data_IF_492896349588
#
_entry.id   IF_492896349588
#
_cell.length_a   1.000
_cell.length_b   1.000
_cell.length_c   1.000
_cell.angle_alpha   90.00
_cell.angle_beta   90.00
_cell.angle_gamma   90.00
#
_symmetry.space_group_name_H-M   'P 1'
#
loop_
_entity.id
_entity.type
_entity.pdbx_description
1 polymer ?
#
# COMPACT_ATOMS: atom_id res chain seq x y z
N UNK A 1 1.46 -25.92 4.26
CA UNK A 1 1.06 -25.34 3.20
C UNK A 1 0.06 -24.03 3.65
N UNK A 2 -0.21 -24.12 4.46
CA UNK A 2 -1.17 -23.00 5.15
C UNK A 2 -0.19 -22.03 6.37
N UNK A 3 0.55 -22.64 7.32
CA UNK A 3 1.59 -21.83 7.72
C UNK A 3 2.27 -20.96 7.04
N UNK A 4 2.94 -21.64 5.78
CA UNK A 4 4.13 -21.34 5.30
C UNK A 4 3.43 -19.93 4.49
N UNK A 5 2.07 -19.75 4.27
CA UNK A 5 1.28 -18.35 3.63
C UNK A 5 0.98 -17.67 4.86
N UNK A 6 0.71 -18.29 5.65
CA UNK A 6 0.65 -17.02 7.55
C UNK A 6 1.94 -16.45 7.59
N UNK A 7 3.31 -17.42 7.28
CA UNK A 7 4.46 -16.62 7.98
C UNK A 7 4.74 -15.41 7.11
N UNK A 8 4.56 -15.80 5.22
CA UNK A 8 4.83 -14.71 4.60
C UNK A 8 4.10 -13.28 4.54
N UNK A 9 2.92 -13.71 4.74
CA UNK A 9 1.79 -12.38 5.22
C UNK A 9 2.53 -11.49 6.48
N UNK A 10 2.76 -12.16 7.36
CA UNK A 10 3.23 -11.40 8.76
C UNK A 10 4.48 -10.73 8.21
N UNK A 11 5.58 -11.29 7.40
CA UNK A 11 6.24 -11.26 7.08
C UNK A 11 6.21 -9.42 6.13
N UNK A 12 5.63 -9.58 5.37
CA UNK A 12 5.06 -8.36 4.24
C UNK A 12 4.47 -7.62 5.13
N UNK A 13 4.14 -7.58 6.11
CA UNK A 13 2.86 -6.72 6.30
C UNK A 13 4.44 -5.73 7.44
N UNK A 14 5.01 -6.51 8.52
CA UNK A 14 6.20 -6.12 9.04
C UNK A 14 7.23 -5.36 8.24
N UNK A 15 7.37 -5.74 6.46
CA UNK A 15 8.17 -5.20 5.84
C UNK A 15 7.75 -3.66 5.62
N UNK A 16 6.31 -3.97 5.77
CA UNK A 16 5.54 -2.76 5.43
C UNK A 16 5.81 -1.48 6.39
N UNK A 17 5.82 -1.83 7.26
CA UNK A 17 5.72 -0.86 8.41
C UNK A 17 7.16 -0.38 8.92
N UNK A 18 8.58 -1.54 8.44
CA UNK A 18 9.83 -0.85 8.25
C UNK A 18 10.00 -0.08 7.67
N UNK A 19 9.14 -0.40 6.23
CA UNK A 19 9.74 0.83 5.15
C UNK A 19 8.94 2.44 5.58
N UNK A 20 7.89 2.14 6.16
CA UNK A 20 7.28 3.70 6.38
C UNK A 20 7.94 4.12 7.32
N UNK A 21 8.04 3.39 8.50
CA UNK A 21 8.98 3.91 9.94
C UNK A 21 9.86 4.30 9.15
N UNK A 22 11.16 3.75 8.13
CA UNK A 22 12.43 4.57 7.70
C UNK A 22 12.32 5.48 7.08
N UNK A 23 11.11 5.55 6.43
CA UNK A 23 11.11 6.50 5.52
C UNK A 23 10.45 7.94 6.07
N UNK A 24 9.91 7.87 7.36
CA UNK A 24 9.54 8.48 8.16
C UNK A 24 11.29 9.17 9.27
N UNK A 25 11.59 8.19 9.78
CA UNK A 25 12.97 8.79 9.99
C UNK A 25 13.90 9.54 9.08
N UNK A 26 13.86 9.36 7.70
CA UNK A 26 14.72 10.10 6.70
C UNK A 26 14.14 11.09 5.96
N UNK A 27 13.23 11.63 6.51
CA UNK A 27 12.47 12.63 6.28
C UNK A 27 13.44 13.99 5.91
N UNK A 28 13.05 14.63 4.45
CA UNK A 28 12.51 14.22 3.69
C UNK A 28 12.63 12.82 3.01
N UNK A 29 11.87 12.61 2.59
CA UNK A 29 11.64 11.18 1.53
C UNK A 29 10.43 11.07 1.46
N UNK A 30 11.04 9.63 -0.05
CA UNK A 30 9.18 8.93 -0.82
C UNK A 30 9.99 7.96 -0.57
N UNK A 31 8.32 7.35 -0.87
CA UNK A 31 7.45 5.74 -1.08
C UNK A 31 7.44 5.41 -2.30
N UNK A 32 8.06 5.01 -3.38
CA UNK A 32 7.77 4.62 -4.57
C UNK A 32 7.24 2.95 -4.64
N UNK A 33 5.97 2.97 -5.03
CA UNK A 33 5.43 1.35 -5.50
C UNK A 33 5.36 1.25 -6.44
N UNK A 34 6.08 0.36 -7.69
CA UNK A 34 5.73 0.15 -8.63
C UNK A 34 4.35 -1.02 -8.57
N UNK A 35 3.98 -1.24 -10.05
CA UNK A 35 2.88 -2.35 -10.01
C UNK A 35 2.20 -2.54 -8.58
N UNK A 36 1.31 -1.42 -8.26
CA UNK A 36 0.85 -1.49 -6.36
C UNK A 36 -0.36 -2.36 -6.87
N UNK A 37 -1.21 -2.40 -8.13
CA UNK A 37 -2.00 -3.27 -8.15
C UNK A 37 -1.99 -4.90 -7.90
N UNK A 38 -0.32 -5.53 -7.81
CA UNK A 38 -0.15 -6.54 -7.27
C UNK A 38 0.01 -6.19 -5.66
N UNK A 39 0.28 -5.54 -4.85
CA UNK A 39 0.29 -5.36 -4.07
C UNK A 39 -1.33 -5.21 -3.04
N UNK A 40 -2.22 -4.31 -3.47
CA UNK A 40 -3.61 -4.12 -3.02
C UNK A 40 -4.57 -4.49 -4.24
N UNK A 41 -4.93 -5.24 -4.66
CA UNK A 41 -5.77 -5.90 -5.62
C UNK A 41 -7.33 -5.56 -4.99
N UNK A 42 -8.02 -5.01 -5.72
CA UNK A 42 -9.40 -4.87 -5.99
C UNK A 42 -10.32 -6.60 -5.14
N UNK A 43 -10.74 -6.54 -4.36
CA UNK A 43 -11.29 -7.34 -2.71
C UNK A 43 -12.48 -7.88 -3.76
N UNK A 44 -12.33 -9.31 -4.39
CA UNK A 44 -13.63 -10.47 -5.02
C UNK A 44 -13.46 -11.06 -3.88
N UNK A 45 -14.74 -11.58 -4.06
CA UNK A 45 -15.28 -12.45 -3.30
C UNK A 45 -14.45 -14.07 -3.39
N UNK A 46 -13.50 -14.31 -4.31
CA UNK A 46 -12.74 -15.33 -4.32
C UNK A 46 -11.53 -15.36 -3.92
N UNK A 47 -10.86 -13.44 -3.57
CA UNK A 47 -9.29 -13.32 -3.46
C UNK A 47 -9.45 -13.49 -2.19
N UNK A 48 -7.71 -14.15 -1.61
CA UNK A 48 -7.59 -15.03 -1.05
C UNK A 48 -7.29 -13.63 0.08
N UNK A 49 -7.90 -13.98 1.57
CA UNK A 49 -7.76 -13.45 2.82
C UNK A 49 -6.58 -12.58 3.04
N UNK A 50 -5.43 -13.12 2.07
CA UNK A 50 -4.20 -12.57 2.41
C UNK A 50 -3.56 -11.17 2.18
N UNK A 51 -4.59 -11.51 0.92
CA UNK A 51 -4.22 -10.07 0.43
C UNK A 51 -4.88 -8.62 1.32
N UNK A 52 -5.96 -9.03 1.51
CA UNK A 52 -6.97 -8.18 2.08
C UNK A 52 -6.25 -7.74 3.13
N UNK A 53 -5.23 -8.81 4.44
CA UNK A 53 -5.01 -8.09 5.56
C UNK A 53 -3.67 -7.04 5.37
N UNK A 54 -2.87 -7.49 4.06
CA UNK A 54 -1.92 -6.57 3.08
C UNK A 54 -2.30 -5.20 2.93
N UNK A 55 -3.67 -5.01 1.96
CA UNK A 55 -4.06 -3.94 1.74
C UNK A 55 -4.65 -2.93 3.35
N UNK A 56 -5.46 -3.56 4.38
CA UNK A 56 -5.77 -2.76 5.18
C UNK A 56 -4.58 -2.25 6.21
N UNK A 57 -3.66 -3.08 5.88
CA UNK A 57 -1.84 -2.10 6.74
C UNK A 57 -1.62 -1.10 5.99
N UNK A 58 -1.54 -1.34 4.47
CA UNK A 58 -1.25 -0.65 3.63
C UNK A 58 -1.98 1.04 4.31
N UNK A 59 -3.48 0.60 3.89
CA UNK A 59 -4.68 1.43 4.59
C UNK A 59 -4.31 2.43 5.65
N UNK A 60 -3.74 1.50 6.85
CA UNK A 60 -3.82 1.79 8.50
C UNK A 60 -1.95 2.76 8.46
N UNK A 61 -1.19 2.52 7.69
CA UNK A 61 0.00 3.19 7.71
C UNK A 61 0.02 4.37 7.01
N UNK A 62 -1.36 4.78 5.44
CA UNK A 62 -1.45 5.99 4.94
C UNK A 62 -2.15 6.52 5.54
N UNK A 63 -2.62 6.52 6.89
CA UNK A 63 -3.64 7.32 7.26
C UNK A 63 -3.18 7.96 8.69
N UNK A 64 -1.89 7.12 8.85
CA UNK A 64 -1.02 7.53 9.88
C UNK A 64 -0.30 8.68 9.40
N UNK A 65 0.23 9.10 8.10
CA UNK A 65 1.50 9.67 8.09
C UNK A 65 1.17 10.95 8.71
N UNK A 66 1.65 11.66 9.11
CA UNK A 66 1.22 13.27 9.08
C UNK A 66 1.04 14.45 8.03
N UNK A 67 0.26 15.28 8.15
CA UNK A 67 0.00 16.14 7.33
C UNK A 67 0.84 16.76 6.95
N UNK A 68 2.29 16.92 7.45
CA UNK A 68 3.25 17.91 6.95
C UNK A 68 3.98 17.91 5.39
N UNK A 69 3.58 16.80 4.98
CA UNK A 69 4.12 16.32 3.70
C UNK A 69 5.25 15.98 3.70
N UNK A 70 6.04 15.66 4.36
CA UNK A 70 7.64 15.32 4.63
C UNK A 70 7.69 14.07 4.11
N UNK A 71 6.81 13.39 3.88
CA UNK A 71 7.08 11.60 3.42
C UNK A 71 6.24 11.75 2.21
N UNK A 72 6.47 11.69 1.05
CA UNK A 72 5.33 11.42 -0.42
C UNK A 72 5.48 9.76 -0.78
N UNK A 73 4.16 9.23 -0.87
CA UNK A 73 3.94 7.90 -1.49
C UNK A 73 3.70 7.90 -2.77
N UNK A 74 4.07 7.84 -3.93
CA UNK A 74 3.86 7.09 -5.13
C UNK A 74 3.47 6.26 -5.25
N UNK A 75 2.50 5.94 -6.30
CA UNK A 75 2.24 4.73 -6.65
C UNK A 75 1.95 4.74 -8.41
N UNK A 76 2.63 3.61 -8.97
CA UNK A 76 2.76 3.22 -10.43
C UNK A 76 2.12 2.17 -10.35
N UNK A 77 0.92 2.12 -11.74
CA UNK A 77 -0.14 1.06 -11.88
C UNK A 77 -0.39 1.05 -13.48
N UNK A 78 -0.44 -0.30 -14.01
CA UNK A 78 -1.16 -0.95 -15.26
C UNK A 78 -2.84 -0.74 -15.53
N UNK A 79 -3.22 -0.75 -14.36
CA UNK A 79 -4.50 -1.29 -14.04
C UNK A 79 -5.24 -0.43 -12.73
N UNK A 80 -5.39 0.64 -13.37
CA UNK A 80 -6.25 1.42 -12.13
C UNK A 80 -7.40 0.56 -11.82
N UNK A 81 -8.17 -0.13 -11.94
CA UNK A 81 -9.66 -0.40 -12.05
C UNK A 81 -8.87 -2.24 -11.16
N UNK A 82 -7.83 -2.24 -11.32
CA UNK A 82 -7.48 -3.70 -10.04
C UNK A 82 -7.26 -3.20 -9.09
N UNK A 83 -7.13 -1.71 -8.75
CA UNK A 83 -6.53 -0.91 -6.90
C UNK A 83 -7.83 -1.04 -6.18
N UNK A 84 -8.30 -1.28 -5.43
CA UNK A 84 -9.14 -1.02 -4.17
C UNK A 84 -9.47 0.14 -4.16
N UNK A 85 -10.39 0.66 -4.36
CA UNK A 85 -10.91 1.89 -4.35
C UNK A 85 -10.61 2.76 -2.88
N UNK A 86 -11.07 2.09 -1.87
CA UNK A 86 -10.48 2.67 -0.75
C UNK A 86 -9.00 3.64 -0.98
N UNK A 87 -8.08 2.91 -1.32
CA UNK A 87 -7.06 3.72 -1.43
C UNK A 87 -6.33 4.75 -2.39
N UNK A 88 -7.87 5.44 -3.15
CA UNK A 88 -7.96 6.69 -3.82
C UNK A 88 -8.65 7.27 -3.42
N UNK A 89 -8.64 7.27 -1.79
CA UNK A 89 -10.02 8.43 -0.87
C UNK A 89 -8.94 9.88 -0.30
N UNK A 90 -9.19 10.79 -0.35
CA UNK A 90 -8.76 11.57 -0.18
C UNK A 90 -8.02 11.46 1.51
N UNK A 91 -6.56 12.00 1.42
CA UNK A 91 -5.42 11.50 2.43
C UNK A 91 -4.56 10.47 2.08
N UNK A 92 -4.76 9.55 1.37
CA UNK A 92 -4.08 8.51 0.81
C UNK A 92 -3.46 8.70 -0.93
N UNK A 93 -3.71 7.88 -1.65
CA UNK A 93 -3.79 8.21 -3.65
C UNK A 93 -4.99 9.33 -3.84
N UNK A 94 -4.64 10.23 -3.18
CA UNK A 94 -5.60 11.47 -3.61
C UNK A 94 -5.16 12.21 -5.06
N UNK A 95 -4.14 12.03 -5.65
CA UNK A 95 -3.79 12.70 -6.94
C UNK A 95 -3.53 11.71 -8.23
N UNK A 96 -4.05 11.47 -8.67
CA UNK A 96 -3.58 10.97 -10.17
C UNK A 96 -2.91 11.74 -11.20
N UNK A 97 -1.77 10.78 -11.72
CA UNK A 97 -1.51 11.70 -13.24
C UNK A 97 -2.02 10.24 -13.98
N UNK A 98 -2.34 10.16 -15.86
CA UNK A 98 -2.55 9.64 -16.84
C UNK A 98 -1.38 9.96 -17.62
N UNK A 99 -0.72 9.05 -18.16
CA UNK A 99 0.27 8.90 -18.99
C UNK A 99 -0.78 8.92 -20.24
N UNK A 100 -0.50 9.57 -21.68
CA UNK A 100 -1.22 9.17 -22.36
C UNK A 100 -0.28 8.60 -23.74
#
# INVERSE_FOLDING_TARGET
>A
GADCLCKYVGESERQLRVLFEQAYQQRPSIIFFDEIDGLAPVRSARQDQIHASIVSTLLALMDGLDNRGEVVVIGATNRLDAIDPALRRPGRFDREFRFS
#
